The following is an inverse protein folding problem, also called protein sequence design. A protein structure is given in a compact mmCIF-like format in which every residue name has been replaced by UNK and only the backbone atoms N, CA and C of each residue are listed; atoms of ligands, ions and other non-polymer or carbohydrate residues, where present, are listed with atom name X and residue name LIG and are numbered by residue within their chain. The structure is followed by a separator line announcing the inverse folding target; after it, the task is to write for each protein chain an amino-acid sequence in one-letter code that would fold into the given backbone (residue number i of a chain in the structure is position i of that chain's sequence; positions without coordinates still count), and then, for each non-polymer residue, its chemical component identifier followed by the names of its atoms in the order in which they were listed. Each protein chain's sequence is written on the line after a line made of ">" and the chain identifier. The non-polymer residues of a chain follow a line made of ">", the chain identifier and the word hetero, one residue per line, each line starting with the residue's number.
data_IF_032698398816
#
_entry.id   IF_032698398816
#
_cell.length_a   1.000
_cell.length_b   1.000
_cell.length_c   1.000
_cell.angle_alpha   90.00
_cell.angle_beta   90.00
_cell.angle_gamma   90.00
#
_symmetry.space_group_name_H-M   'P 1'
#
loop_
_entity.id
_entity.type
_entity.pdbx_description
1 polymer ?
#
# COMPACT_ATOMS: atom_id res chain seq x y z
N UNK A 1 -13.81 -2.98 22.01
CA UNK A 1 -13.68 -2.10 21.24
C UNK A 1 -11.94 -2.62 20.70
N UNK A 2 -11.77 -3.86 20.62
CA UNK A 2 -11.23 -5.16 20.32
C UNK A 2 -11.27 -5.28 19.13
N UNK A 3 -12.46 -5.89 18.56
CA UNK A 3 -12.67 -6.21 17.36
C UNK A 3 -12.22 -5.41 16.10
N UNK A 4 -11.92 -3.91 16.19
CA UNK A 4 -11.83 -2.91 14.77
C UNK A 4 -10.43 -2.83 14.82
N UNK A 5 -10.05 -2.94 15.76
CA UNK A 5 -8.18 -3.13 15.30
C UNK A 5 -7.46 -4.16 14.63
N UNK A 6 -8.72 -5.47 15.38
CA UNK A 6 -7.43 -6.81 14.90
C UNK A 6 -8.43 -6.85 13.18
N UNK A 7 -9.71 -6.65 13.00
CA UNK A 7 -10.14 -6.58 12.24
C UNK A 7 -8.90 -5.36 10.69
N UNK A 8 -8.62 -4.27 10.99
CA UNK A 8 -7.75 -3.20 10.71
C UNK A 8 -6.60 -4.18 10.34
N UNK A 9 -5.99 -4.79 11.17
CA UNK A 9 -4.46 -5.54 11.23
C UNK A 9 -5.19 -6.58 10.12
N UNK A 10 -6.14 -7.30 10.03
CA UNK A 10 -6.07 -8.38 9.01
C UNK A 10 -6.53 -7.87 7.65
N UNK A 11 -7.32 -6.87 7.26
CA UNK A 11 -7.16 -6.16 6.04
C UNK A 11 -5.73 -5.50 5.88
N UNK A 12 -5.35 -5.08 6.67
CA UNK A 12 -3.60 -4.84 6.12
C UNK A 12 -2.99 -5.94 5.56
N UNK A 13 -2.87 -7.27 6.54
CA UNK A 13 -2.17 -8.40 6.17
C UNK A 13 -2.63 -8.71 4.95
N UNK A 14 -4.12 -8.59 4.49
CA UNK A 14 -4.38 -8.78 3.07
C UNK A 14 -4.00 -7.93 1.91
N UNK A 15 -3.97 -7.28 2.22
CA UNK A 15 -3.26 -5.74 1.42
C UNK A 15 -1.70 -6.48 1.43
N UNK A 16 -0.77 -6.58 2.27
CA UNK A 16 0.56 -6.87 2.08
C UNK A 16 0.18 -8.40 1.15
N UNK A 17 -0.40 -9.15 1.49
CA UNK A 17 0.05 -10.37 0.88
C UNK A 17 -0.32 -10.50 -0.47
N UNK A 18 -1.72 -9.60 -1.18
CA UNK A 18 -2.07 -9.24 -2.62
C UNK A 18 -0.88 -8.85 -3.15
N UNK A 19 -0.28 -7.47 -2.13
CA UNK A 19 1.43 -6.77 -3.02
C UNK A 19 2.07 -7.97 -3.58
N UNK A 20 2.61 -8.69 -3.08
CA UNK A 20 3.24 -9.71 -2.70
C UNK A 20 2.78 -10.77 -3.66
N UNK A 21 1.58 -11.09 -3.68
CA UNK A 21 1.36 -12.05 -4.96
C UNK A 21 0.71 -11.57 -6.46
N UNK A 22 1.26 -9.81 -6.46
CA UNK A 22 0.83 -9.59 -7.39
C UNK A 22 -0.30 -8.98 -7.68
N UNK A 23 -1.46 -8.67 -7.24
CA UNK A 23 -2.69 -8.92 -7.50
C UNK A 23 -3.18 -7.81 -6.91
N UNK A 24 -2.17 -6.90 -6.38
CA UNK A 24 -2.63 -5.41 -6.04
C UNK A 24 -1.07 -4.75 -6.45
N UNK A 25 -1.55 -3.72 -6.76
CA UNK A 25 0.00 -3.10 -6.92
C UNK A 25 0.33 -2.08 -5.61
N UNK A 26 1.49 -1.55 -5.57
CA UNK A 26 2.59 -1.21 -4.62
C UNK A 26 2.01 -0.11 -4.20
N UNK A 27 1.31 1.14 -5.30
CA UNK A 27 1.09 2.20 -4.69
C UNK A 27 -0.23 2.22 -4.20
N UNK A 28 -0.96 1.49 -4.72
CA UNK A 28 -2.23 1.09 -4.71
C UNK A 28 -2.27 0.26 -2.93
N UNK A 29 -1.80 -0.74 -2.87
CA UNK A 29 -1.64 -1.73 -1.50
C UNK A 29 -0.93 -0.49 -0.33
N UNK A 30 -0.19 0.38 -0.61
CA UNK A 30 0.56 1.74 0.06
C UNK A 30 -0.85 2.61 0.47
N UNK A 31 -1.74 2.82 -0.16
CA UNK A 31 -2.74 3.48 0.09
C UNK A 31 -3.53 3.05 0.92
N UNK A 32 -4.15 1.50 0.63
CA UNK A 32 -4.82 0.96 1.68
C UNK A 32 -3.95 0.82 3.29
N UNK A 33 -2.75 0.66 3.08
CA UNK A 33 -1.81 0.41 4.09
C UNK A 33 -1.92 1.80 5.21
N UNK A 34 -2.01 2.95 4.34
CA UNK A 34 -1.61 4.12 4.98
C UNK A 34 -3.31 4.58 4.97
N UNK A 35 -4.38 4.27 5.06
CA UNK A 35 -5.18 4.31 5.19
C UNK A 35 -6.22 3.75 7.04
N UNK A 36 -5.53 2.15 6.85
CA UNK A 36 -5.40 1.21 7.80
C UNK A 36 -4.79 1.52 9.11
N UNK A 37 -3.81 2.59 8.72
CA UNK A 37 -2.52 2.36 10.67
C UNK A 37 -3.17 3.00 11.02
N UNK A 38 -4.04 3.91 11.61
CA UNK A 38 -4.37 4.41 12.71
C UNK A 38 -5.20 3.41 13.79
N UNK A 39 -6.24 3.10 12.76
CA UNK A 39 -7.22 1.44 13.72
C UNK A 39 -6.05 0.50 13.60
N UNK A 40 -5.65 0.62 13.20
CA UNK A 40 -4.28 -0.95 13.45
C UNK A 40 -3.41 -0.80 14.86
N UNK A 41 -3.49 0.73 15.38
CA UNK A 41 -2.40 1.23 16.07
C UNK A 41 -0.86 0.71 15.64
N UNK A 42 -0.66 1.16 14.75
CA UNK A 42 0.25 1.04 13.84
C UNK A 42 1.05 2.89 13.22
N UNK A 43 0.54 3.68 13.48
CA UNK A 43 0.79 4.66 12.87
C UNK A 43 2.23 5.05 12.86
N UNK A 44 3.04 4.85 13.65
CA UNK A 44 4.33 4.65 14.07
C UNK A 44 5.42 3.49 13.65
N UNK A 45 4.89 2.74 13.26
CA UNK A 45 5.42 0.88 12.65
C UNK A 45 6.12 1.45 11.80
N UNK A 46 8.14 1.33 11.61
CA UNK A 46 8.62 1.76 10.51
C UNK A 46 8.05 0.64 9.31
N UNK A 47 7.80 -0.31 9.27
CA UNK A 47 7.74 -1.17 7.62
C UNK A 47 6.31 -0.59 7.16
N UNK A 48 5.22 -0.36 7.83
CA UNK A 48 3.88 1.31 7.49
C UNK A 48 3.98 2.19 7.42
N UNK A 49 5.35 2.95 7.79
CA UNK A 49 5.49 4.09 7.59
C UNK A 49 6.38 4.38 5.93
N UNK A 50 6.87 3.29 5.60
CA UNK A 50 7.30 3.54 4.28
C UNK A 50 6.44 2.89 3.36
N UNK A 51 5.03 2.56 3.59
CA UNK A 51 3.66 2.94 2.74
C UNK A 51 2.76 4.52 2.71
N UNK A 52 3.42 4.79 3.95
CA UNK A 52 3.19 6.11 4.38
C UNK A 52 3.46 7.31 3.37
N UNK A 53 4.76 6.72 3.23
CA UNK A 53 5.95 7.55 2.39
C UNK A 53 5.86 7.56 0.88
N UNK A 54 5.01 6.15 0.46
CA UNK A 54 5.24 5.69 -0.53
C UNK A 54 3.62 6.41 -1.47
N UNK A 55 2.37 6.47 -0.42
CA UNK A 55 1.61 7.20 -0.25
C UNK A 55 1.32 8.70 -1.28
N UNK A 56 2.47 9.29 -0.23
CA UNK A 56 2.82 10.73 -0.11
C UNK A 56 3.30 11.05 -1.30
N UNK A 57 4.34 10.42 -1.58
CA UNK A 57 5.32 10.54 -3.09
C UNK A 57 4.20 10.58 -4.42
N UNK A 58 3.19 9.74 -4.33
CA UNK A 58 2.57 9.30 -5.35
C UNK A 58 0.77 9.55 -5.24
N UNK A 59 0.47 10.90 -4.47
CA UNK A 59 -0.96 11.14 -4.38
C UNK A 59 -1.38 11.61 -5.77
N UNK A 60 -0.58 12.18 -6.23
CA UNK A 60 -1.07 12.97 -7.91
C UNK A 60 -0.57 11.77 -8.96
N UNK A 61 -0.69 10.62 -8.56
CA UNK A 61 -0.96 9.89 -9.47
C UNK A 61 -2.24 9.24 -9.61
N UNK A 62 -2.74 9.03 -10.58
CA UNK A 62 -3.91 8.06 -11.68
C UNK A 62 -3.78 7.02 -11.38
N UNK A 63 -3.45 5.96 -10.19
CA UNK A 63 -3.15 4.15 -10.91
C UNK A 63 -4.26 3.76 -10.40
N UNK A 64 -5.58 4.20 -9.85
CA UNK A 64 -6.55 2.98 -9.92
C UNK A 64 -7.78 3.46 -11.05
N UNK A 65 -8.05 2.66 -11.42
CA UNK A 65 -9.08 2.60 -12.52
C UNK A 65 -10.45 3.57 -12.80
N UNK A 66 -10.71 3.55 -11.60
CA UNK A 66 -11.98 5.28 -10.81
C UNK A 66 -11.33 5.91 -11.37
N UNK A 67 -10.24 5.89 -10.56
CA UNK A 67 -9.29 7.41 -11.10
C UNK A 67 -9.15 8.21 -12.50
N UNK A 68 -8.44 7.02 -13.56
CA UNK A 68 -7.89 7.12 -14.58
C UNK A 68 -9.28 7.40 -15.63
N UNK A 69 -10.46 6.61 -15.09
CA UNK A 69 -12.31 7.38 -15.83
C UNK A 69 -11.98 8.60 -16.39
N UNK A 70 -11.38 9.33 -14.78
CA UNK A 70 -11.63 11.04 -15.04
C UNK A 70 -10.54 11.52 -15.50
N UNK A 71 -9.87 11.18 -16.18
CA UNK A 71 -8.61 11.91 -16.79
C UNK A 71 -8.61 11.32 -18.46
N UNK A 72 -8.24 12.97 -19.06
CA UNK A 72 -8.02 12.86 -20.13
C UNK A 72 -7.01 11.87 -21.09
N UNK A 73 -7.85 11.20 -21.79
CA UNK A 73 -6.60 10.13 -21.72
C UNK A 73 -5.20 10.25 -22.65
N UNK A 74 -4.76 11.40 -23.30
CA UNK A 74 -3.59 12.33 -23.51
C UNK A 74 -2.78 12.68 -22.53
N UNK A 75 -3.46 12.77 -21.00
CA UNK A 75 -2.65 12.86 -19.99
C UNK A 75 -2.26 11.75 -19.35
N UNK A 76 -3.24 10.76 -19.38
CA UNK A 76 -2.53 9.61 -18.62
C UNK A 76 -1.59 8.50 -19.75
N UNK A 77 -1.52 8.76 -20.91
CA UNK A 77 -0.21 8.55 -21.56
C UNK A 77 1.08 9.09 -21.33
N UNK A 78 0.70 10.24 -21.25
CA UNK A 78 2.14 11.13 -20.77
C UNK A 78 2.70 10.92 -19.43
N UNK A 79 1.41 10.74 -18.40
CA UNK A 79 1.93 10.19 -17.24
C UNK A 79 2.22 8.82 -16.70
N UNK A 80 2.18 7.75 -17.45
CA UNK A 80 2.41 6.11 -17.69
C UNK A 80 3.76 6.24 -17.31
N UNK A 81 4.69 6.76 -18.05
CA UNK A 81 5.98 5.89 -17.65
C UNK A 81 6.71 6.84 -16.41
N UNK A 82 5.99 8.01 -16.18
CA UNK A 82 6.35 8.11 -14.01
C UNK A 82 5.50 7.23 -13.28
N UNK A 83 4.11 6.99 -13.65
CA UNK A 83 3.49 5.87 -12.86
C UNK A 83 4.56 4.67 -12.84
N UNK A 84 5.03 3.87 -13.67
CA UNK A 84 5.59 2.89 -13.96
C UNK A 84 6.54 2.50 -13.04
N UNK A 85 7.59 3.89 -13.49
CA UNK A 85 8.45 4.79 -12.29
C UNK A 85 8.40 4.33 -11.06
N UNK A 86 7.55 4.81 -10.55
CA UNK A 86 6.85 5.08 -9.28
C UNK A 86 6.40 3.57 -8.66
N UNK A 87 5.57 2.65 -9.65
CA UNK A 87 5.89 1.27 -9.13
C UNK A 87 6.81 0.90 -9.03
N UNK A 88 7.93 0.82 -9.74
CA UNK A 88 9.19 -0.18 -9.85
C UNK A 88 9.94 0.24 -8.16
N UNK A 89 9.83 1.76 -8.02
CA UNK A 89 10.53 2.35 -6.43
C UNK A 89 9.17 1.79 -5.20
N UNK A 90 8.09 1.81 -5.62
CA UNK A 90 7.43 1.44 -4.18
C UNK A 90 7.95 0.40 -4.62
N UNK A 91 7.41 -1.10 -5.48
CA UNK A 91 8.02 -2.48 -5.12
C UNK A 91 9.23 -2.38 -4.78
N UNK A 92 10.34 -1.88 -5.01
CA UNK A 92 11.74 -1.73 -4.05
C UNK A 92 11.65 -1.63 -2.97
N UNK A 93 10.80 -0.76 -2.87
CA UNK A 93 11.23 -0.32 -1.17
C UNK A 93 10.05 -1.09 -0.41
N UNK A 94 8.58 -1.13 -0.46
CA UNK A 94 7.92 -1.86 -0.29
C UNK A 94 8.10 -3.12 0.02
N UNK A 95 9.14 -4.06 -0.55
CA UNK A 95 8.78 -5.58 -0.38
C UNK A 95 9.41 -6.01 1.25
N UNK A 96 10.49 -5.80 1.31
CA UNK A 96 11.02 -6.22 2.25
C UNK A 96 9.82 -5.81 3.68
N UNK A 97 9.56 -4.06 3.42
CA UNK A 97 8.30 -3.67 4.66
C UNK A 97 7.17 -5.24 4.94
N UNK A 98 7.16 -5.33 3.17
CA UNK A 98 5.40 -6.48 3.54
C UNK A 98 5.91 -8.21 3.88
N UNK A 99 7.73 -8.45 3.82
CA UNK A 99 7.95 -9.50 4.38
C UNK A 99 7.96 -9.67 5.55
N UNK A 100 8.20 -8.17 6.38
CA UNK A 100 8.69 -8.66 7.72
C UNK A 100 6.85 -8.15 8.68
N UNK A 101 6.59 -7.55 7.78
CA UNK A 101 4.41 -7.42 8.24
C UNK A 101 4.06 -8.67 8.46
N UNK A 102 4.32 -9.38 6.97
CA UNK A 102 3.50 -10.77 7.23
C UNK A 102 4.22 -11.82 8.31
N UNK A 103 5.46 -11.68 8.34
CA UNK A 103 6.09 -12.62 9.70
C UNK A 103 5.38 -12.41 11.22
N UNK A 104 4.90 -10.91 11.07
CA UNK A 104 4.76 -10.61 11.83
C UNK A 104 3.45 -10.83 12.89
N UNK A 105 2.54 -10.74 11.58
CA UNK A 105 1.19 -11.52 11.31
C UNK A 105 0.75 -12.82 11.26
N UNK A 106 1.88 -13.51 11.22
CA UNK A 106 1.87 -14.95 11.21
C UNK A 106 2.63 -15.41 12.37
N UNK A 107 2.86 -15.14 13.18
CA UNK A 107 3.39 -15.32 14.23
C UNK A 107 2.64 -15.61 15.73
N UNK A 108 2.35 -16.31 16.46
CA UNK A 108 1.82 -16.83 17.09
C UNK A 108 1.71 -15.86 18.51
N UNK A 109 0.90 -14.81 18.94
CA UNK A 109 0.56 -14.13 20.09
C UNK A 109 1.13 -15.25 20.87
N UNK A 110 2.18 -14.35 21.57
CA UNK A 110 3.02 -14.86 22.56
C UNK A 110 2.25 -14.40 24.14
#
# INVERSE_FOLDING_TARGET
>A
MTDFKELSRQRLAEAVSRMLAGTLTFIEGARQISALRFDAELADDPDVLAFVGIDSETDDLPVTDEIRELWEPSALERLQPRIDQAEAWARKIGTTCCENLILRFKAPKQ
#
